data_IF_084736916135
#
_entry.id   IF_084736916135
#
_cell.length_a   1.000
_cell.length_b   1.000
_cell.length_c   1.000
_cell.angle_alpha   90.00
_cell.angle_beta   90.00
_cell.angle_gamma   90.00
#
_symmetry.space_group_name_H-M   'P 1'
#
loop_
_entity.id
_entity.type
_entity.pdbx_description
1 polymer ?
#
# COMPACT_ATOMS: atom_id res chain seq x y z
N UNK A 1 8.05 -15.50 -2.90
CA UNK A 1 7.40 -14.68 -1.69
C UNK A 1 6.08 -13.70 -2.33
N UNK A 2 5.16 -13.94 -2.29
CA UNK A 2 4.03 -12.89 -3.40
C UNK A 2 3.99 -11.67 -2.37
N UNK A 3 3.82 -10.38 -3.18
CA UNK A 3 3.17 -9.15 -2.60
C UNK A 3 2.09 -8.62 -2.38
N UNK A 4 1.17 -9.00 -1.91
CA UNK A 4 0.05 -7.99 -2.04
C UNK A 4 -0.38 -7.20 -1.34
N UNK A 5 -0.66 -5.76 -2.29
CA UNK A 5 -1.27 -4.37 -1.70
C UNK A 5 -2.36 -4.65 -1.43
N UNK A 6 -3.19 -3.97 -0.51
CA UNK A 6 -4.39 -3.52 -0.35
C UNK A 6 -4.72 -2.51 -0.09
N UNK A 7 -5.66 -1.77 -0.77
CA UNK A 7 -5.82 -0.48 -0.59
C UNK A 7 -7.35 0.14 -1.51
N UNK A 8 -7.82 0.54 -0.84
CA UNK A 8 -9.67 1.29 -0.30
C UNK A 8 -10.46 -0.33 -0.90
N UNK A 9 -9.87 -1.38 -0.03
CA UNK A 9 -10.58 -2.87 -0.34
C UNK A 9 -10.37 -3.49 -1.38
N UNK A 10 -8.97 -2.34 -2.69
CA UNK A 10 -8.86 -3.52 -3.68
C UNK A 10 -7.31 -3.86 -3.18
N UNK A 11 -6.56 -5.70 -3.82
CA UNK A 11 -5.90 -6.29 -3.47
C UNK A 11 -5.00 -6.42 -5.12
N UNK A 12 -3.95 -5.68 -5.18
CA UNK A 12 -3.14 -5.87 -5.91
C UNK A 12 -2.21 -6.70 -5.98
N UNK A 13 -2.21 -7.78 -6.57
CA UNK A 13 -0.58 -8.58 -6.56
C UNK A 13 0.50 -7.75 -6.99
N UNK A 14 1.15 -7.56 -6.34
CA UNK A 14 2.62 -7.19 -7.10
C UNK A 14 3.82 -7.68 -7.08
N UNK A 15 4.70 -7.24 -7.50
CA UNK A 15 7.03 -7.95 -7.86
C UNK A 15 7.02 -7.68 -6.27
N UNK A 16 7.79 -8.39 -6.08
CA UNK A 16 8.63 -8.61 -4.85
C UNK A 16 9.55 -7.41 -4.70
N UNK A 17 10.34 -6.73 -5.97
CA UNK A 17 10.91 -5.87 -6.00
C UNK A 17 10.19 -4.80 -5.57
N UNK A 18 8.90 -4.40 -6.07
CA UNK A 18 8.17 -3.15 -5.47
C UNK A 18 7.66 -3.27 -4.05
N UNK A 19 7.05 -4.84 -3.31
CA UNK A 19 6.65 -5.20 -2.19
C UNK A 19 7.70 -5.00 -1.12
N UNK A 20 8.85 -5.10 -1.61
CA UNK A 20 9.84 -5.38 -0.32
C UNK A 20 10.44 -3.63 0.35
N UNK A 21 9.75 -2.81 -0.56
CA UNK A 21 10.47 -1.27 -0.47
C UNK A 21 9.70 -0.43 0.05
N UNK A 22 8.91 0.42 1.11
CA UNK A 22 8.05 1.04 1.27
C UNK A 22 8.09 2.43 0.51
N UNK A 23 9.20 2.77 0.29
CA UNK A 23 9.51 3.53 -1.17
C UNK A 23 9.03 3.60 -2.01
N UNK A 24 9.27 2.34 -2.74
CA UNK A 24 8.94 1.85 -4.19
C UNK A 24 7.30 1.32 -4.20
N UNK A 25 6.89 0.96 -3.53
CA UNK A 25 5.56 1.00 -3.32
C UNK A 25 4.71 2.92 -3.22
N UNK A 26 5.32 3.33 -2.11
CA UNK A 26 4.96 4.82 -2.33
C UNK A 26 4.94 5.36 -3.87
N UNK A 27 5.59 5.12 -4.02
CA UNK A 27 6.38 5.69 -5.50
C UNK A 27 5.87 4.81 -7.09
N UNK A 28 5.56 3.53 -6.82
CA UNK A 28 4.44 3.36 -7.85
C UNK A 28 2.66 3.49 -7.50
N UNK A 29 2.64 3.37 -6.40
CA UNK A 29 1.13 3.42 -5.49
C UNK A 29 0.69 5.44 -6.14
N UNK A 30 2.00 5.74 -5.88
CA UNK A 30 1.44 7.76 -6.20
C UNK A 30 1.08 7.73 -7.16
N UNK A 31 1.54 7.01 -8.35
CA UNK A 31 1.37 6.94 -10.15
C UNK A 31 -0.36 6.96 -10.12
N UNK A 32 -0.90 5.74 -9.37
CA UNK A 32 -2.03 5.30 -9.47
C UNK A 32 -2.92 6.09 -8.75
N UNK A 33 -2.63 6.29 -7.07
CA UNK A 33 -2.93 6.88 -6.37
C UNK A 33 -2.91 8.31 -5.61
N UNK A 34 -3.81 9.55 -6.04
CA UNK A 34 -3.30 10.81 -5.27
C UNK A 34 -3.16 10.29 -3.63
N UNK A 35 -2.31 10.90 -2.84
CA UNK A 35 -2.72 11.17 -1.26
C UNK A 35 -1.90 9.56 -0.91
N UNK A 36 -1.17 8.97 -1.67
CA UNK A 36 -0.44 7.75 -0.98
C UNK A 36 0.87 8.37 -0.26
N UNK A 37 1.07 9.28 -0.80
CA UNK A 37 2.57 10.00 0.01
C UNK A 37 2.55 9.88 1.46
N UNK A 38 1.56 10.31 2.09
CA UNK A 38 1.18 10.37 3.58
C UNK A 38 0.87 8.90 3.54
N UNK A 39 0.57 7.82 3.05
CA UNK A 39 -0.36 6.71 3.56
C UNK A 39 0.32 5.98 4.67
N UNK A 40 0.20 5.62 5.16
CA UNK A 40 0.35 3.99 5.88
C UNK A 40 0.11 3.23 5.87
N UNK A 41 1.59 2.18 6.17
CA UNK A 41 1.56 1.38 4.85
C UNK A 41 2.08 0.24 6.27
N UNK A 42 1.09 -1.17 6.47
CA UNK A 42 0.99 -1.83 6.96
C UNK A 42 1.53 -3.27 6.54
N UNK A 43 2.18 -4.07 7.27
CA UNK A 43 2.26 -5.27 6.35
C UNK A 43 2.25 -6.41 7.08
N UNK A 44 1.30 -7.28 6.66
CA UNK A 44 1.33 -8.53 7.48
C UNK A 44 1.45 -9.86 6.65
N UNK A 45 1.54 -10.27 7.52
CA UNK A 45 2.04 -11.74 6.47
C UNK A 45 0.96 -12.79 6.91
N UNK A 46 0.44 -12.90 6.01
CA UNK A 46 -0.30 -14.38 5.28
C UNK A 46 -0.14 -15.57 6.12
N UNK A 47 -1.41 -16.07 6.58
CA UNK A 47 -1.32 -17.99 6.42
C UNK A 47 -0.95 -19.00 5.37
N UNK A 48 -0.99 -18.41 4.40
CA UNK A 48 -0.54 -19.00 2.93
C UNK A 48 0.62 -18.35 3.27
N UNK A 49 1.44 -17.42 3.96
CA UNK A 49 3.34 -17.25 3.51
C UNK A 49 3.07 -15.91 2.38
N UNK A 50 1.95 -15.45 1.97
CA UNK A 50 2.41 -14.24 1.19
C UNK A 50 2.55 -13.29 2.23
N UNK A 51 2.92 -11.53 1.61
CA UNK A 51 3.12 -10.55 2.34
C UNK A 51 1.69 -9.95 2.07
N UNK A 52 0.64 -9.30 2.71
CA UNK A 52 -0.23 -8.23 2.51
C UNK A 52 0.23 -7.26 2.83
N UNK A 53 0.74 -5.90 2.35
CA UNK A 53 0.52 -4.91 2.76
C UNK A 53 -0.71 -4.03 2.71
N UNK A 54 -1.04 -3.58 3.74
CA UNK A 54 -2.54 -3.01 3.78
C UNK A 54 -1.71 -1.22 3.74
N UNK A 55 -2.10 -0.22 2.60
CA UNK A 55 -1.48 0.85 2.25
C UNK A 55 -3.12 2.11 2.66
N UNK A 56 -3.51 2.31 3.87
CA UNK A 56 -4.60 3.12 3.84
C UNK A 56 -3.97 4.48 3.76
N UNK A 57 -4.44 5.23 2.84
CA UNK A 57 -4.31 6.43 2.31
C UNK A 57 -4.64 7.30 3.27
N UNK A 58 -4.23 8.38 3.93
CA UNK A 58 -4.59 9.36 4.48
C UNK A 58 -4.79 10.43 3.63
N UNK A 59 -6.40 10.36 3.53
CA UNK A 59 -7.06 11.35 2.95
C UNK A 59 -6.71 12.68 3.87
N UNK A 60 -6.53 13.89 2.90
CA UNK A 60 -5.71 15.14 4.13
C UNK A 60 -7.10 15.44 4.26
N UNK A 61 -6.59 15.74 5.91
CA UNK A 61 -7.99 16.58 6.90
C UNK A 61 -9.37 16.91 6.07
N UNK A 62 -10.62 15.79 6.00
CA UNK A 62 -12.28 16.22 5.61
C UNK A 62 -11.99 17.01 6.84
N UNK A 63 -12.29 18.55 7.00
CA UNK A 63 -12.96 18.62 8.48
C UNK A 63 -11.95 20.33 8.89
N UNK A 64 -11.14 20.98 7.95
CA UNK A 64 -10.82 22.16 8.48
C UNK A 64 -11.84 23.35 7.85
N UNK A 65 -12.86 23.63 8.28
CA UNK A 65 -13.69 24.56 8.05
C UNK A 65 -14.65 24.23 9.66
#
# INVERSE_FOLDING_TARGET
MNYKIKIEGQTIPIPAEIGSSDEQIRATLSQYFEGIKNAKIERTVQVNGDILVDVCKQAGTKGAT
#
